data_IF_386393421384
#
_entry.id   IF_386393421384
#
_cell.length_a   1.000
_cell.length_b   1.000
_cell.length_c   1.000
_cell.angle_alpha   90.00
_cell.angle_beta   90.00
_cell.angle_gamma   90.00
#
_symmetry.space_group_name_H-M   'P 1'
#
loop_
_entity.id
_entity.type
_entity.pdbx_description
1 polymer ?
#
# COMPACT_ATOMS: atom_id res chain seq x y z
N UNK A 1 12.01 0.07 -8.29
CA UNK A 1 10.83 -0.31 -8.46
C UNK A 1 10.65 -2.05 -7.93
N UNK A 2 9.99 -3.29 -7.35
CA UNK A 2 9.70 -3.97 -7.17
C UNK A 2 8.50 -4.71 -7.44
N UNK A 3 8.38 -5.81 -7.89
CA UNK A 3 6.96 -6.79 -7.86
C UNK A 3 6.80 -7.54 -6.50
N UNK A 4 5.45 -7.04 -6.34
CA UNK A 4 5.46 -8.24 -5.15
C UNK A 4 5.00 -9.36 -5.51
N UNK A 5 5.12 -9.99 -4.84
CA UNK A 5 5.00 -11.85 -5.18
C UNK A 5 3.03 -11.80 -5.43
N UNK A 6 2.95 -12.25 -6.47
CA UNK A 6 1.57 -12.24 -6.54
C UNK A 6 1.04 -14.04 -5.65
N UNK A 7 0.10 -13.57 -4.82
CA UNK A 7 -0.92 -13.99 -3.59
C UNK A 7 -1.95 -15.01 -4.77
N UNK A 8 -2.65 -14.81 -5.37
CA UNK A 8 -3.81 -14.60 -5.98
C UNK A 8 -4.09 -14.26 -7.60
N UNK A 9 -4.88 -15.18 -8.34
CA UNK A 9 -5.51 -14.89 -9.82
C UNK A 9 -6.27 -13.95 -9.27
N UNK A 10 -6.83 -12.76 -8.65
CA UNK A 10 -7.79 -11.98 -9.19
C UNK A 10 -7.22 -11.01 -10.23
N UNK A 11 -6.29 -11.16 -11.48
CA UNK A 11 -5.72 -10.65 -12.17
C UNK A 11 -5.28 -8.85 -11.93
N UNK A 12 -4.76 -9.01 -10.89
CA UNK A 12 -4.19 -7.66 -10.53
C UNK A 12 -2.48 -8.16 -10.18
N UNK A 13 -2.09 -6.88 -10.30
CA UNK A 13 -0.53 -7.39 -9.26
C UNK A 13 -0.13 -6.12 -8.84
N UNK A 14 0.93 -6.40 -7.87
CA UNK A 14 1.06 -4.68 -7.13
C UNK A 14 3.11 -4.12 -7.57
N UNK A 15 3.11 -3.05 -7.78
CA UNK A 15 4.20 -2.57 -7.69
C UNK A 15 4.88 -1.68 -6.47
N UNK A 16 6.23 -1.90 -5.86
CA UNK A 16 6.37 -1.06 -4.78
C UNK A 16 7.65 -0.46 -5.55
N UNK A 17 7.56 1.31 -4.90
CA UNK A 17 8.90 2.06 -5.10
C UNK A 17 9.35 2.68 -3.64
N UNK A 18 10.82 2.47 -3.25
CA UNK A 18 11.00 3.16 -2.45
C UNK A 18 12.33 4.10 -2.86
N UNK A 19 11.67 5.71 -2.45
CA UNK A 19 12.15 6.57 -2.92
C UNK A 19 13.39 6.92 -1.43
N UNK A 20 14.78 7.39 -2.02
CA UNK A 20 15.76 7.42 -1.21
C UNK A 20 15.34 9.21 -1.12
N UNK A 21 16.66 10.19 -0.23
CA UNK A 21 16.79 11.11 -0.18
C UNK A 21 15.63 12.07 0.00
N UNK A 22 14.88 11.86 1.34
CA UNK A 22 13.89 12.41 1.70
C UNK A 22 14.27 13.16 2.71
N UNK A 23 13.69 14.51 3.37
CA UNK A 23 13.48 15.25 4.22
C UNK A 23 14.03 14.72 5.41
N UNK A 24 14.79 15.26 6.38
CA UNK A 24 15.42 14.58 7.45
C UNK A 24 14.24 13.99 8.59
N UNK A 25 14.21 12.93 8.82
CA UNK A 25 13.08 12.24 9.79
C UNK A 25 11.77 12.17 8.94
N UNK A 26 11.67 11.81 7.57
CA UNK A 26 10.92 11.50 6.34
C UNK A 26 10.96 10.11 5.73
N UNK A 27 9.98 9.62 5.59
CA UNK A 27 10.24 8.74 4.37
C UNK A 27 9.09 8.71 3.48
N UNK A 28 9.01 8.12 2.37
CA UNK A 28 8.33 8.14 1.44
C UNK A 28 8.58 6.55 0.55
N UNK A 29 7.22 5.82 0.68
CA UNK A 29 7.17 4.56 -0.05
C UNK A 29 5.70 4.28 -1.00
N UNK A 30 5.73 4.17 -2.25
CA UNK A 30 4.69 4.05 -3.21
C UNK A 30 4.41 2.78 -3.47
N UNK A 31 3.18 2.61 -3.41
CA UNK A 31 2.58 1.28 -3.75
C UNK A 31 1.35 1.13 -5.33
N UNK A 32 1.40 0.46 -6.13
CA UNK A 32 0.81 0.99 -7.54
C UNK A 32 0.24 -0.86 -7.53
N UNK A 33 -1.05 -0.47 -7.75
CA UNK A 33 -2.11 -1.78 -8.25
C UNK A 33 -2.88 -1.78 -9.35
N UNK A 34 -1.98 -2.58 -10.31
CA UNK A 34 -2.60 -3.04 -11.59
C UNK A 34 -3.35 -3.66 -11.63
N UNK A 35 -4.19 -3.60 -12.55
CA UNK A 35 -5.71 -3.89 -12.66
C UNK A 35 -6.37 -3.81 -11.88
N UNK A 36 -6.28 -2.81 -10.95
CA UNK A 36 -7.16 -2.83 -9.80
C UNK A 36 -8.18 -1.72 -9.70
N UNK A 37 -9.03 -1.81 -9.01
CA UNK A 37 -10.22 -0.74 -9.01
C UNK A 37 -9.82 -0.11 -7.33
N UNK A 38 -11.04 0.93 -7.56
CA UNK A 38 -11.23 2.09 -6.32
C UNK A 38 -11.71 1.33 -5.03
N UNK A 39 -11.27 0.36 -4.57
CA UNK A 39 -10.89 -1.09 -3.55
C UNK A 39 -9.80 -0.68 -2.62
N UNK A 40 -10.25 -1.26 -1.19
CA UNK A 40 -9.02 -1.84 -0.34
C UNK A 40 -8.34 -3.05 -0.22
N UNK A 41 -7.08 -2.74 -0.75
CA UNK A 41 -6.36 -4.22 -1.21
C UNK A 41 -5.96 -4.82 -0.14
N UNK A 42 -6.32 -6.41 0.04
CA UNK A 42 -6.42 -7.01 1.47
C UNK A 42 -7.56 -6.83 2.35
N UNK A 43 -8.38 -6.56 1.67
CA UNK A 43 -9.77 -6.06 2.68
C UNK A 43 -10.81 -7.54 2.80
N UNK A 44 -11.08 -7.88 3.74
CA UNK A 44 -12.00 -9.16 3.61
C UNK A 44 -13.35 -8.81 2.96
N UNK A 45 -13.46 -7.87 2.77
CA UNK A 45 -14.85 -6.90 2.35
C UNK A 45 -14.48 -6.86 0.57
N UNK A 46 -16.38 -8.09 0.36
CA UNK A 46 -16.39 -7.77 -1.21
C UNK A 46 -17.45 -7.01 -1.29
N UNK A 47 -17.06 -5.41 -1.83
CA UNK A 47 -18.10 -4.42 -2.42
C UNK A 47 -18.57 -4.99 -3.45
N UNK A 48 -19.40 -5.18 -3.76
CA UNK A 48 -19.88 -5.81 -5.37
C UNK A 48 -20.05 -4.76 -6.36
N UNK A 49 -20.10 -3.20 -5.52
CA UNK A 49 -20.74 -1.88 -6.99
C UNK A 49 -19.65 -1.34 -7.39
N UNK A 50 -19.66 -1.67 -8.18
CA UNK A 50 -18.12 -1.16 -10.12
C UNK A 50 -17.16 -0.35 -9.29
N UNK A 51 -16.84 -0.97 -8.08
CA UNK A 51 -15.14 -0.34 -8.11
C UNK A 51 -14.35 -0.96 -8.49
N UNK A 52 -14.59 -1.78 -9.36
CA UNK A 52 -13.29 -2.53 -10.10
C UNK A 52 -13.02 -3.98 -9.29
N UNK A 53 -11.58 -4.37 -9.54
CA UNK A 53 -11.45 -5.62 -8.79
C UNK A 53 -10.15 -5.06 -7.76
N UNK A 54 -10.49 -5.92 -6.60
CA UNK A 54 -9.74 -5.45 -5.54
C UNK A 54 -8.73 -6.86 -5.49
N UNK A 55 -7.32 -5.91 -5.36
CA UNK A 55 -6.27 -6.88 -5.21
C UNK A 55 -5.89 -7.63 -4.12
N UNK A 56 -5.31 -8.92 -3.82
CA UNK A 56 -5.35 -9.77 -2.63
C UNK A 56 -4.09 -9.82 -2.46
N UNK A 57 -3.03 -9.26 -3.31
CA UNK A 57 -1.43 -9.23 -3.35
C UNK A 57 -0.94 -8.60 -2.17
N UNK A 58 -1.33 -7.91 -1.38
CA UNK A 58 -0.88 -6.57 -0.64
C UNK A 58 -2.33 -6.02 0.50
N UNK A 59 -1.75 -6.78 1.76
CA UNK A 59 -2.19 -5.56 3.08
C UNK A 59 -2.10 -4.40 3.31
N UNK A 60 -3.09 -3.60 2.80
CA UNK A 60 -2.39 -2.45 2.31
C UNK A 60 -2.65 -1.63 4.27
N UNK A 61 -3.55 -2.11 5.35
CA UNK A 61 -3.70 -1.59 6.48
C UNK A 61 -2.38 -1.84 7.05
N UNK A 62 -1.94 -3.15 6.77
CA UNK A 62 -0.33 -3.39 7.48
C UNK A 62 0.33 -2.88 7.14
N UNK A 63 0.65 -2.57 5.97
CA UNK A 63 1.59 -2.22 5.56
C UNK A 63 2.11 -0.12 5.69
N UNK A 64 1.03 0.24 5.56
CA UNK A 64 0.42 1.82 6.73
C UNK A 64 1.61 1.76 8.30
N UNK A 65 0.50 0.64 8.58
CA UNK A 65 0.95 0.64 10.22
C UNK A 65 2.60 0.16 10.55
N UNK A 66 3.22 -0.61 9.47
CA UNK A 66 4.09 -1.07 9.68
C UNK A 66 5.23 0.24 9.21
N UNK A 67 4.82 0.60 8.37
CA UNK A 67 5.80 1.84 7.70
C UNK A 67 5.85 3.15 8.64
N UNK A 68 4.11 3.87 9.42
CA UNK A 68 4.61 4.29 10.42
C UNK A 68 5.44 4.22 11.74
N UNK A 69 5.05 2.68 11.76
CA UNK A 69 5.72 2.48 13.17
C UNK A 69 6.91 2.52 13.03
N UNK A 70 8.17 2.50 11.69
CA UNK A 70 9.02 2.95 11.60
C UNK A 70 9.81 4.37 11.65
N UNK A 71 8.83 5.51 12.51
CA UNK A 71 8.75 6.74 12.33
C UNK A 71 8.35 7.62 13.72
N UNK A 72 8.72 7.93 14.25
CA UNK A 72 8.19 9.10 15.06
C UNK A 72 7.70 10.18 14.92
N UNK A 73 6.76 10.82 15.12
CA UNK A 73 6.04 12.34 14.79
C UNK A 73 7.11 12.97 15.60
N UNK A 74 7.47 14.16 14.80
CA UNK A 74 8.26 15.40 15.38
C UNK A 74 7.57 16.18 17.04
N UNK A 75 7.72 16.16 18.23
CA UNK A 75 7.22 16.80 19.37
C UNK A 75 6.44 17.74 18.86
N UNK A 76 5.38 18.14 19.02
CA UNK A 76 4.55 19.42 18.65
C UNK A 76 4.85 20.28 19.42
N UNK A 77 5.74 21.45 19.31
CA UNK A 77 6.61 22.51 19.81
C UNK A 77 4.94 23.45 20.32
N UNK A 78 4.06 23.07 20.62
CA UNK A 78 3.02 23.78 20.82
C UNK A 78 2.72 24.04 22.67
#
# INVERSE_FOLDING_TARGET
MTALPHLADDGTSVERWDYAECAAGSGFVFYKILGGGHTWPGSPLNLSRGLGRKSRDLDASRVMVDFFNGYSVAEAGW
#
